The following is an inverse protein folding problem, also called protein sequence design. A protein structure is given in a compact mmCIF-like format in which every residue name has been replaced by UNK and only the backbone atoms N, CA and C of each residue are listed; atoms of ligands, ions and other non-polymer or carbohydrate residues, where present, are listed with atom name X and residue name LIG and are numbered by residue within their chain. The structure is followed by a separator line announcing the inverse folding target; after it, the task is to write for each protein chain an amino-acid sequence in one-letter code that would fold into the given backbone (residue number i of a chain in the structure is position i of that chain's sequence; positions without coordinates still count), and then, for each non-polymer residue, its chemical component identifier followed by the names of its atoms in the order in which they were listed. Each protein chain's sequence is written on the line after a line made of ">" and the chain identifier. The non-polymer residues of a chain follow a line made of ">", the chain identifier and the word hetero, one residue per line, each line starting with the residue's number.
data_IF_314577178058
#
_entry.id   IF_314577178058
#
_cell.length_a   1.000
_cell.length_b   1.000
_cell.length_c   1.000
_cell.angle_alpha   90.00
_cell.angle_beta   90.00
_cell.angle_gamma   90.00
#
_symmetry.space_group_name_H-M   'P 1'
#
loop_
_entity.id
_entity.type
_entity.pdbx_description
1 polymer ?
#
# COMPACT_ATOMS: atom_id res chain seq x y z
N UNK A 1 22.41 19.26 6.65
CA UNK A 1 20.89 19.87 6.71
C UNK A 1 20.47 19.13 5.64
N UNK A 2 19.29 18.16 5.65
CA UNK A 2 18.79 17.74 4.62
C UNK A 2 17.96 18.46 3.48
N UNK A 3 18.02 17.81 2.13
CA UNK A 3 17.96 18.84 0.62
C UNK A 3 16.54 19.42 0.89
N UNK A 4 15.47 19.04 1.59
CA UNK A 4 13.83 19.43 1.93
C UNK A 4 14.23 20.47 2.76
N UNK A 5 14.84 20.29 3.87
CA UNK A 5 15.33 21.36 5.07
C UNK A 5 15.38 22.65 4.20
N UNK A 6 16.71 22.03 4.00
CA UNK A 6 17.80 23.26 3.27
C UNK A 6 16.88 23.65 1.72
N UNK A 7 16.16 23.42 1.40
CA UNK A 7 15.08 23.67 0.25
C UNK A 7 14.16 24.71 0.74
N UNK A 8 13.75 24.30 1.85
CA UNK A 8 12.45 25.17 2.37
C UNK A 8 13.19 25.97 2.95
N UNK A 9 14.33 26.02 3.51
CA UNK A 9 14.71 27.70 4.10
C UNK A 9 15.49 28.45 3.17
N UNK A 10 15.83 27.91 1.78
CA UNK A 10 16.26 28.69 0.78
C UNK A 10 15.51 29.51 -0.35
N UNK A 11 14.69 28.25 -0.81
CA UNK A 11 13.37 28.59 -1.69
C UNK A 11 14.07 28.28 -2.95
N UNK A 12 15.68 27.50 -2.90
CA UNK A 12 16.26 28.31 -3.98
C UNK A 12 17.10 27.21 -4.14
N UNK A 13 17.24 26.32 -5.55
CA UNK A 13 17.84 24.75 -5.52
C UNK A 13 19.19 25.01 -5.68
N UNK A 14 19.88 26.16 -6.17
CA UNK A 14 21.60 26.54 -6.00
C UNK A 14 21.64 26.54 -4.40
N UNK A 15 21.26 27.35 -3.77
CA UNK A 15 21.67 27.91 -2.45
C UNK A 15 21.36 26.32 -1.36
N UNK A 16 20.49 25.88 -1.74
CA UNK A 16 19.69 24.47 -0.83
C UNK A 16 20.84 23.64 -1.37
N UNK A 17 21.45 23.38 -2.87
CA UNK A 17 22.51 22.47 -3.39
C UNK A 17 23.54 23.12 -2.62
N UNK A 18 24.23 23.88 -2.11
CA UNK A 18 25.57 24.74 -1.35
C UNK A 18 25.22 24.15 0.03
N UNK A 19 24.10 24.16 0.51
CA UNK A 19 24.36 24.04 2.10
C UNK A 19 24.11 22.46 2.18
N UNK A 20 23.95 21.80 1.00
CA UNK A 20 23.40 20.74 1.54
C UNK A 20 24.69 19.21 0.83
N UNK A 21 25.42 20.34 -0.03
CA UNK A 21 26.53 19.60 -0.75
C UNK A 21 26.38 18.59 -1.81
N UNK A 22 25.13 18.44 -2.07
CA UNK A 22 24.49 17.85 -3.58
C UNK A 22 24.65 18.63 -4.91
N UNK A 23 24.35 18.17 -5.68
CA UNK A 23 23.99 18.64 -7.20
C UNK A 23 22.99 19.09 -7.36
N UNK A 24 22.83 20.76 -7.78
CA UNK A 24 21.69 21.18 -7.97
C UNK A 24 20.61 20.24 -8.46
N UNK A 25 20.99 19.81 -10.01
CA UNK A 25 19.69 19.07 -10.77
C UNK A 25 19.40 17.78 -9.32
N UNK A 26 20.19 17.50 -8.52
CA UNK A 26 19.61 16.29 -7.95
C UNK A 26 18.58 16.59 -6.74
N UNK A 27 18.99 17.77 -5.99
CA UNK A 27 17.87 18.94 -5.43
C UNK A 27 16.78 19.38 -6.27
N UNK A 28 16.89 19.54 -7.36
CA UNK A 28 15.48 19.97 -8.57
C UNK A 28 15.12 18.87 -8.74
N UNK A 29 15.39 17.51 -8.87
CA UNK A 29 14.97 16.29 -9.10
C UNK A 29 13.96 15.74 -7.83
N UNK A 30 14.84 16.21 -6.76
CA UNK A 30 14.05 16.17 -5.61
C UNK A 30 12.60 16.72 -4.87
N UNK A 31 12.54 17.84 -5.15
CA UNK A 31 12.05 18.78 -4.93
C UNK A 31 10.98 18.65 -5.65
N UNK A 32 11.00 18.37 -7.02
CA UNK A 32 9.50 18.44 -8.54
C UNK A 32 9.44 16.74 -8.31
N UNK A 33 9.96 15.82 -7.72
CA UNK A 33 9.22 14.21 -7.15
C UNK A 33 8.60 14.84 -6.21
N UNK A 34 9.17 15.64 -4.93
CA UNK A 34 8.21 16.10 -3.83
C UNK A 34 6.48 16.72 -3.91
N UNK A 35 6.85 17.81 -5.33
CA UNK A 35 5.78 18.54 -5.17
C UNK A 35 5.01 17.51 -6.29
N UNK A 36 5.28 16.54 -6.83
CA UNK A 36 4.28 15.54 -7.76
C UNK A 36 3.86 14.68 -6.82
N UNK A 37 3.94 14.82 -5.17
CA UNK A 37 3.63 13.52 -4.58
C UNK A 37 4.48 12.43 -4.51
N UNK A 38 5.49 12.33 -5.31
CA UNK A 38 6.39 11.12 -5.13
C UNK A 38 7.42 10.95 -4.40
N UNK A 39 7.83 9.79 -3.88
CA UNK A 39 9.14 10.06 -3.25
C UNK A 39 10.09 9.72 -3.73
N UNK A 40 11.25 10.77 -3.58
CA UNK A 40 12.35 10.55 -4.43
C UNK A 40 13.29 9.56 -4.42
N UNK A 41 13.15 8.92 -2.82
CA UNK A 41 13.84 7.78 -2.29
C UNK A 41 13.44 6.26 -3.05
N UNK A 42 12.13 6.58 -3.61
CA UNK A 42 11.29 5.08 -3.82
C UNK A 42 11.77 5.12 -5.53
N UNK A 43 12.47 4.04 -5.75
CA UNK A 43 12.77 3.45 -7.44
C UNK A 43 11.05 3.12 -8.07
N UNK A 44 10.87 4.00 -9.12
CA UNK A 44 9.77 3.79 -10.10
C UNK A 44 9.57 2.56 -10.55
N UNK A 45 8.62 1.91 -10.33
CA UNK A 45 8.30 0.14 -11.06
C UNK A 45 8.77 0.23 -12.72
N UNK A 46 9.09 -0.68 -12.82
CA UNK A 46 9.36 -0.44 -14.25
C UNK A 46 8.60 -1.35 -14.76
N UNK A 47 7.68 -0.79 -16.40
CA UNK A 47 6.64 -1.75 -16.80
C UNK A 47 6.98 -3.28 -16.83
N UNK A 48 6.18 -4.22 -16.28
CA UNK A 48 6.27 -5.80 -16.53
C UNK A 48 5.23 -6.25 -17.76
N UNK A 49 5.92 -7.25 -18.26
CA UNK A 49 4.35 -7.91 -19.49
C UNK A 49 3.50 -8.22 -18.99
N UNK A 50 3.64 -8.52 -17.25
CA UNK A 50 2.26 -8.66 -17.05
C UNK A 50 1.07 -7.66 -16.90
N UNK A 51 1.51 -6.75 -16.69
CA UNK A 51 0.95 -5.23 -16.63
C UNK A 51 -0.22 -4.84 -17.58
N UNK A 52 0.49 -5.60 -18.86
CA UNK A 52 -1.25 -5.24 -19.91
C UNK A 52 -2.08 -6.20 -19.72
N UNK A 53 -2.14 -7.33 -18.49
CA UNK A 53 -3.41 -8.48 -18.04
C UNK A 53 -3.65 -8.24 -16.94
N UNK A 54 -3.39 -7.10 -16.44
CA UNK A 54 -3.88 -6.58 -14.35
C UNK A 54 -5.26 -6.77 -14.64
N UNK A 55 -5.78 -5.82 -15.76
CA UNK A 55 -7.33 -5.96 -15.48
C UNK A 55 -8.15 -6.91 -16.01
N UNK A 56 -7.24 -8.14 -16.86
CA UNK A 56 -8.19 -9.37 -16.82
C UNK A 56 -8.52 -10.21 -15.82
N UNK A 57 -6.92 -9.94 -15.46
CA UNK A 57 -6.70 -11.21 -14.00
C UNK A 57 -7.64 -10.13 -12.49
N UNK A 58 -7.76 -8.91 -12.67
CA UNK A 58 -8.54 -8.40 -11.76
C UNK A 58 -9.89 -8.81 -11.53
N UNK A 59 -10.78 -8.69 -13.18
CA UNK A 59 -12.28 -8.90 -13.59
C UNK A 59 -12.24 -10.43 -13.01
N UNK A 60 -11.34 -11.30 -13.58
CA UNK A 60 -11.36 -12.79 -12.73
C UNK A 60 -11.31 -13.12 -11.58
N UNK A 61 -10.73 -12.44 -10.85
CA UNK A 61 -10.40 -12.33 -9.18
C UNK A 61 -11.78 -11.74 -8.59
N UNK A 62 -12.82 -10.44 -9.22
CA UNK A 62 -13.48 -10.27 -8.28
C UNK A 62 -14.52 -11.48 -8.95
N UNK A 63 -15.28 -11.45 -10.14
CA UNK A 63 -15.98 -12.87 -11.04
C UNK A 63 -15.99 -14.16 -9.60
N UNK A 64 -14.49 -14.79 -9.71
CA UNK A 64 -14.47 -15.36 -8.29
C UNK A 64 -14.58 -15.42 -7.46
N UNK A 65 -14.80 -14.16 -6.91
CA UNK A 65 -14.58 -13.52 -5.19
C UNK A 65 -13.24 -14.37 -4.46
N UNK A 66 -11.91 -14.01 -5.45
CA UNK A 66 -10.40 -14.76 -5.05
C UNK A 66 -10.49 -16.20 -4.83
N UNK A 67 -11.28 -17.13 -5.29
CA UNK A 67 -11.24 -18.28 -5.43
C UNK A 67 -10.01 -19.13 -7.04
N UNK A 68 -10.41 -17.82 -7.85
CA UNK A 68 -9.94 -18.79 -9.19
C UNK A 68 -8.20 -19.00 -8.78
N UNK A 69 -7.80 -19.97 -9.24
CA UNK A 69 -6.77 -20.53 -8.82
C UNK A 69 -5.58 -19.53 -10.08
N UNK A 70 -4.21 -19.75 -9.94
CA UNK A 70 -3.57 -18.45 -10.57
C UNK A 70 -2.91 -19.67 -11.50
N UNK A 71 -2.89 -20.67 -11.48
CA UNK A 71 -2.54 -21.73 -12.87
C UNK A 71 -3.58 -21.72 -13.87
N UNK A 72 -5.02 -21.90 -13.56
CA UNK A 72 -5.94 -21.81 -14.66
C UNK A 72 -5.59 -20.44 -15.48
N UNK A 73 -5.71 -18.79 -14.29
CA UNK A 73 -5.42 -18.08 -14.71
C UNK A 73 -4.07 -17.76 -15.74
N UNK A 74 -3.02 -18.36 -15.29
CA UNK A 74 -2.13 -18.42 -16.65
C UNK A 74 -2.50 -19.36 -18.13
N UNK A 75 -3.08 -20.44 -17.63
CA UNK A 75 -3.76 -20.79 -18.60
C UNK A 75 -4.24 -19.89 -19.91
N UNK A 76 -5.14 -19.49 -19.52
CA UNK A 76 -6.01 -18.71 -19.73
C UNK A 76 -5.28 -17.30 -20.07
N UNK A 77 -4.41 -16.42 -19.50
CA UNK A 77 -3.49 -15.39 -20.10
C UNK A 77 -2.48 -15.99 -21.33
N UNK A 78 -1.91 -17.20 -21.32
CA UNK A 78 -1.14 -17.96 -22.34
C UNK A 78 -1.89 -17.99 -23.47
N UNK A 79 -3.60 -18.30 -23.67
CA UNK A 79 -4.31 -18.15 -24.33
C UNK A 79 -4.46 -16.87 -25.22
N UNK A 80 -4.68 -16.26 -24.79
CA UNK A 80 -4.79 -14.67 -24.59
C UNK A 80 -2.85 -13.93 -25.06
N UNK A 81 -2.12 -14.76 -25.54
CA UNK A 81 -0.89 -14.32 -26.02
C UNK A 81 0.20 -13.58 -24.92
N UNK A 82 0.26 -14.18 -23.33
CA UNK A 82 1.00 -13.95 -22.51
C UNK A 82 2.04 -14.77 -22.76
N UNK A 83 3.30 -13.74 -22.94
CA UNK A 83 5.12 -14.27 -22.87
C UNK A 83 5.45 -14.87 -21.98
N UNK A 84 4.52 -14.25 -20.51
CA UNK A 84 6.03 -14.43 -19.29
C UNK A 84 5.58 -15.50 -18.61
N UNK A 85 6.39 -15.99 -17.83
CA UNK A 85 6.15 -17.20 -17.18
C UNK A 85 4.76 -17.52 -15.73
N UNK A 86 4.34 -18.61 -15.79
CA UNK A 86 3.61 -18.94 -14.48
C UNK A 86 4.65 -18.36 -13.32
N UNK A 87 5.56 -18.38 -12.99
CA UNK A 87 5.81 -17.69 -11.64
C UNK A 87 5.37 -15.75 -11.48
N UNK A 88 5.40 -15.15 -12.27
CA UNK A 88 4.69 -13.62 -12.85
C UNK A 88 3.19 -13.92 -12.84
N UNK A 89 2.80 -15.13 -13.36
CA UNK A 89 1.18 -14.95 -13.27
C UNK A 89 0.81 -15.01 -11.72
N UNK A 90 1.35 -15.82 -11.46
CA UNK A 90 1.12 -16.48 -9.64
C UNK A 90 1.37 -15.24 -8.86
N UNK A 91 2.15 -14.39 -8.81
CA UNK A 91 2.42 -12.50 -7.95
C UNK A 91 1.20 -12.30 -8.88
N UNK A 92 1.05 -11.89 -9.48
CA UNK A 92 0.08 -10.48 -9.89
C UNK A 92 -1.31 -11.17 -9.36
N UNK A 93 -1.64 -12.35 -9.37
CA UNK A 93 -3.05 -13.33 -8.99
C UNK A 93 -2.98 -13.12 -7.58
N UNK A 94 -1.74 -13.30 -6.69
CA UNK A 94 -2.00 -13.24 -5.12
C UNK A 94 -2.03 -11.49 -4.83
N UNK A 95 -1.34 -10.71 -5.40
CA UNK A 95 -1.42 -9.36 -5.81
C UNK A 95 -3.01 -8.95 -5.68
N UNK A 96 -3.61 -9.44 -6.88
CA UNK A 96 -4.96 -8.78 -6.87
C UNK A 96 -6.04 -9.18 -5.75
N UNK A 97 -5.48 -10.51 -5.98
CA UNK A 97 -6.39 -11.21 -4.34
C UNK A 97 -6.45 -10.67 -3.31
N UNK A 98 -5.02 -10.36 -2.71
CA UNK A 98 -4.69 -9.63 -1.81
C UNK A 98 -5.51 -8.19 -1.62
N UNK A 99 -5.17 -7.25 -2.43
CA UNK A 99 -6.42 -6.74 -2.82
C UNK A 99 -7.70 -6.10 -2.52
N UNK A 100 -8.36 -7.33 -3.37
CA UNK A 100 -9.75 -8.03 -3.39
C UNK A 100 -9.86 -7.85 -1.89
N UNK A 101 -9.44 -9.24 -1.45
CA UNK A 101 -9.73 -8.96 0.05
C UNK A 101 -9.79 -7.92 1.34
N UNK A 102 -8.63 -6.79 0.64
CA UNK A 102 -8.47 -5.66 1.86
C UNK A 102 -9.82 -5.01 1.25
N UNK A 103 -9.94 -4.50 -0.02
CA UNK A 103 -11.40 -3.47 -0.25
C UNK A 103 -12.47 -4.06 0.16
N UNK A 104 -12.63 -5.88 0.28
CA UNK A 104 -14.15 -6.39 1.33
C UNK A 104 -13.69 -6.87 2.63
N UNK A 105 -13.17 -6.42 3.27
CA UNK A 105 -12.72 -7.21 4.33
C UNK A 105 -13.84 -6.11 5.31
N UNK A 106 -14.72 -7.13 5.92
CA UNK A 106 -15.82 -6.36 6.64
C UNK A 106 -15.11 -5.49 7.62
N UNK A 107 -15.11 -4.75 7.50
CA UNK A 107 -14.65 -3.16 8.48
C UNK A 107 -15.31 -3.26 10.22
N UNK A 108 -14.15 -4.17 11.03
CA UNK A 108 -15.10 -4.22 12.17
C UNK A 108 -14.55 -2.94 12.88
N UNK A 109 -16.16 -2.31 12.74
CA UNK A 109 -15.61 -1.40 14.04
C UNK A 109 -16.48 -1.54 15.12
N UNK A 110 -14.76 -0.96 15.81
CA UNK A 110 -14.43 -1.16 17.04
C UNK A 110 -16.22 -0.33 17.76
N UNK A 111 -17.01 -0.67 18.86
CA UNK A 111 -17.55 -0.58 19.22
C UNK A 111 -16.91 0.47 20.30
N UNK A 112 -16.41 1.80 20.33
CA UNK A 112 -15.69 2.50 21.04
C UNK A 112 -17.33 3.52 21.72
N UNK A 113 -17.51 3.38 23.16
CA UNK A 113 -18.53 3.94 23.85
C UNK A 113 -17.64 5.33 24.58
N UNK A 114 -18.02 6.59 24.14
CA UNK A 114 -17.52 7.80 24.64
C UNK A 114 -17.29 7.83 26.49
N UNK A 115 -16.09 7.73 26.82
CA UNK A 115 -16.28 7.56 28.30
C UNK A 115 -17.41 8.53 28.90
N UNK A 116 -18.28 7.55 29.93
CA UNK A 116 -19.10 7.96 31.11
C UNK A 116 -20.70 7.98 30.22
N UNK A 117 -20.62 7.12 28.60
CA UNK A 117 -22.37 6.79 27.80
C UNK A 117 -22.25 5.49 28.41
N UNK A 118 -21.21 4.64 28.52
CA UNK A 118 -21.67 3.31 29.09
C UNK A 118 -21.04 3.13 30.19
N UNK A 119 -21.43 1.52 30.67
CA UNK A 119 -21.52 1.27 32.42
C UNK A 119 -21.45 -0.10 32.62
N UNK A 120 -20.04 -1.22 32.87
CA UNK A 120 -20.40 -2.31 32.86
C UNK A 120 -20.59 -2.95 34.00
N UNK A 121 -21.10 -3.92 34.94
CA UNK A 121 -21.66 -3.89 35.63
C UNK A 121 -21.58 -5.22 36.06
N UNK A 122 -21.10 -5.52 37.04
CA UNK A 122 -20.63 -7.09 37.70
C UNK A 122 -21.20 -7.31 39.09
N UNK A 123 -21.61 -8.47 39.57
CA UNK A 123 -21.78 -8.94 40.76
C UNK A 123 -20.97 -9.74 41.62
N UNK A 124 -20.45 -9.68 42.44
CA UNK A 124 -19.31 -10.15 42.98
C UNK A 124 -20.20 -10.07 45.07
N UNK A 125 -20.01 -11.47 45.23
CA UNK A 125 -20.01 -11.90 46.51
C UNK A 125 -18.86 -12.23 47.52
N UNK A 126 -18.95 -11.70 48.40
CA UNK A 126 -17.53 -11.75 49.51
C UNK A 126 -17.85 -12.10 50.89
N UNK A 127 -16.81 -12.65 51.33
CA UNK A 127 -17.26 -13.47 52.35
C UNK A 127 -16.57 -12.24 53.89
N UNK A 128 -17.69 -12.57 54.59
CA UNK A 128 -17.90 -11.39 55.99
C UNK A 128 -17.02 -12.56 56.87
N UNK A 129 -15.78 -12.13 57.38
CA UNK A 129 -14.77 -12.95 58.28
C UNK A 129 -15.16 -11.44 59.79
N UNK A 130 -16.06 -11.98 60.29
CA UNK A 130 -16.38 -11.10 62.15
C UNK A 130 -15.17 -11.73 62.72
N UNK A 131 -14.14 -10.61 63.64
CA UNK A 131 -13.51 -11.33 64.82
C UNK A 131 -13.96 -11.56 65.71
#
# INVERSE_FOLDING_TARGET
>A
MEIFEAYDLTETVWSAATLTGHDPKTVKRYVEARDSGRNPYEREPRPKMIDAFLEKIEEWVEQSKATIRADVVHDKLVKMGYPGSARSTRRAVNASKTAWKAGKRRTYRPWIPEPGRWLQFDWGEGVVALN
#
